data_IF_301109472590
#
_entry.id   IF_301109472590
#
_cell.length_a   1.000
_cell.length_b   1.000
_cell.length_c   1.000
_cell.angle_alpha   90.00
_cell.angle_beta   90.00
_cell.angle_gamma   90.00
#
_symmetry.space_group_name_H-M   'P 1'
#
loop_
_entity.id
_entity.type
_entity.pdbx_description
1 polymer ?
#
# COMPACT_ATOMS: atom_id res chain seq x y z
N UNK A 1 2.47 21.65 32.76
CA UNK A 1 3.14 20.75 33.66
C UNK A 1 1.95 19.34 33.67
N UNK A 2 2.49 18.54 32.91
CA UNK A 2 3.75 17.85 32.32
C UNK A 2 3.33 17.88 30.26
N UNK A 3 4.27 18.47 29.84
CA UNK A 3 4.33 18.48 28.20
C UNK A 3 5.06 17.09 28.03
N UNK A 4 5.25 15.91 28.47
CA UNK A 4 5.61 14.97 27.57
C UNK A 4 5.15 14.22 26.68
N UNK A 5 5.35 14.57 25.63
CA UNK A 5 5.06 14.26 24.43
C UNK A 5 5.06 13.00 24.12
N UNK A 6 3.90 12.15 23.54
CA UNK A 6 3.73 10.63 23.80
C UNK A 6 4.56 9.96 22.52
N UNK A 7 5.85 9.51 23.28
CA UNK A 7 7.31 8.97 22.27
C UNK A 7 6.73 7.54 22.95
N UNK A 8 5.50 7.05 22.63
CA UNK A 8 4.81 5.68 22.61
C UNK A 8 5.39 5.20 21.18
N UNK A 9 6.32 3.81 21.29
CA UNK A 9 6.81 2.80 20.55
C UNK A 9 5.93 1.70 21.15
N UNK A 10 5.89 0.63 19.74
CA UNK A 10 5.05 -0.43 20.07
C UNK A 10 6.20 -1.68 19.69
N UNK A 11 6.15 -3.08 20.85
CA UNK A 11 7.10 -4.17 20.11
C UNK A 11 5.95 -4.87 19.83
N UNK A 12 5.47 -5.83 18.92
CA UNK A 12 5.07 -6.29 18.43
C UNK A 12 5.67 -8.03 17.31
N UNK A 13 5.49 -8.96 17.96
CA UNK A 13 6.03 -9.53 17.84
C UNK A 13 5.10 -10.60 16.80
N UNK A 14 5.65 -11.02 15.34
CA UNK A 14 5.00 -11.97 14.53
C UNK A 14 6.39 -12.35 13.99
N UNK A 15 5.99 -13.95 13.96
CA UNK A 15 6.62 -15.26 12.91
C UNK A 15 8.17 -15.01 13.74
N UNK A 16 8.47 -15.21 15.44
CA UNK A 16 9.73 -15.14 15.68
C UNK A 16 10.57 -13.75 15.59
N UNK A 17 10.17 -13.14 14.87
CA UNK A 17 11.08 -11.56 14.65
C UNK A 17 9.73 -10.52 15.71
N UNK A 18 10.98 -9.14 16.15
CA UNK A 18 9.91 -8.32 16.59
C UNK A 18 9.99 -7.09 15.74
N UNK A 19 9.16 -5.88 15.51
CA UNK A 19 8.75 -5.36 14.92
C UNK A 19 8.36 -3.80 15.80
N UNK A 20 9.00 -2.64 15.73
CA UNK A 20 9.06 -1.55 16.04
C UNK A 20 8.16 -0.94 15.75
N UNK A 21 6.83 -0.30 16.13
CA UNK A 21 6.09 0.36 15.68
C UNK A 21 6.25 2.15 16.33
N UNK A 22 5.88 3.57 15.80
CA UNK A 22 5.63 4.32 16.07
C UNK A 22 4.86 4.85 15.53
N UNK A 23 3.56 4.73 16.75
CA UNK A 23 2.49 5.50 15.92
C UNK A 23 2.36 6.76 15.71
N UNK A 24 3.13 7.90 16.13
CA UNK A 24 3.23 8.98 15.89
C UNK A 24 3.83 9.73 14.51
N UNK A 25 4.98 8.91 14.35
CA UNK A 25 5.91 8.61 12.97
C UNK A 25 5.36 8.20 11.87
N UNK A 26 4.04 7.19 12.28
CA UNK A 26 3.58 6.46 11.60
C UNK A 26 4.26 5.54 10.43
N UNK A 27 5.54 5.15 11.80
CA UNK A 27 7.04 4.51 11.37
C UNK A 27 7.01 3.28 11.73
N UNK A 28 7.11 1.93 10.53
CA UNK A 28 7.41 0.65 11.19
C UNK A 28 8.43 0.16 10.99
N UNK A 29 9.70 -0.84 11.25
CA UNK A 29 10.65 -1.04 10.50
C UNK A 29 10.50 -2.25 9.87
N UNK A 30 9.28 -2.52 9.42
CA UNK A 30 9.12 -3.93 8.41
C UNK A 30 9.17 -2.83 7.01
N UNK A 31 10.08 -3.34 6.02
CA UNK A 31 10.93 -3.04 4.76
C UNK A 31 9.67 -2.50 3.76
N UNK A 32 8.56 -2.82 4.14
CA UNK A 32 7.67 -2.67 2.58
C UNK A 32 6.50 -1.34 2.88
N UNK A 33 6.63 -0.77 4.12
CA UNK A 33 5.88 0.53 4.28
C UNK A 33 5.84 1.34 3.56
N UNK A 34 7.37 1.57 2.68
CA UNK A 34 8.10 2.78 2.15
C UNK A 34 7.15 2.18 0.24
N UNK A 35 6.95 1.00 -0.06
CA UNK A 35 6.14 1.18 -0.93
C UNK A 35 4.68 1.49 -0.96
N UNK A 36 4.07 1.13 -0.06
CA UNK A 36 2.27 1.21 -0.13
C UNK A 36 1.54 2.26 0.31
N UNK A 37 2.62 3.04 1.24
CA UNK A 37 1.95 4.31 2.48
C UNK A 37 0.23 3.60 2.95
N UNK A 38 0.44 2.73 2.75
CA UNK A 38 -0.99 2.11 3.73
C UNK A 38 -0.36 2.15 5.12
N UNK A 39 -1.06 1.53 6.53
CA UNK A 39 -0.86 1.28 7.68
C UNK A 39 -0.62 0.13 7.63
N UNK A 40 0.39 -0.28 8.07
CA UNK A 40 1.23 -2.17 7.85
C UNK A 40 0.09 -2.56 8.97
N UNK A 41 -0.17 -4.18 8.99
CA UNK A 41 -0.73 -4.96 9.90
C UNK A 41 -0.36 -4.36 11.48
N UNK A 42 1.10 -4.90 11.47
CA UNK A 42 1.39 -4.03 12.71
C UNK A 42 0.93 -2.50 13.50
N UNK A 43 0.90 -1.55 12.97
CA UNK A 43 0.11 -0.20 13.10
C UNK A 43 -1.02 -0.77 13.36
N UNK A 44 -2.07 -1.39 12.70
CA UNK A 44 -3.55 -1.74 12.45
C UNK A 44 -3.54 -2.50 14.03
N UNK A 45 -3.02 -3.20 14.33
CA UNK A 45 -3.03 -4.13 15.78
C UNK A 45 -2.69 -3.20 17.18
N UNK A 46 -1.76 -3.22 16.71
CA UNK A 46 -1.78 -1.72 17.79
C UNK A 46 -2.49 -0.55 17.98
N UNK A 47 -3.16 -0.11 17.08
CA UNK A 47 -3.92 0.81 17.40
C UNK A 47 -5.47 -0.16 17.59
N UNK A 48 -5.80 -0.95 17.19
CA UNK A 48 -6.89 -1.96 17.76
C UNK A 48 -6.68 -2.31 19.22
N UNK A 49 -5.26 -2.13 19.59
CA UNK A 49 -5.05 -2.81 21.41
C UNK A 49 -5.59 -1.74 21.66
N UNK A 50 -5.08 -0.65 21.60
CA UNK A 50 -5.29 0.39 22.22
C UNK A 50 -6.76 1.16 22.04
N UNK A 51 -7.87 0.44 21.65
CA UNK A 51 -9.15 0.66 21.42
C UNK A 51 -9.28 2.29 20.59
N UNK A 52 -8.27 2.31 19.40
CA UNK A 52 -8.33 3.65 19.08
C UNK A 52 -9.23 3.58 17.96
N UNK A 53 -10.00 4.59 17.69
CA UNK A 53 -11.37 4.45 17.07
C UNK A 53 -10.77 5.27 15.79
N UNK A 54 -10.13 6.41 15.93
CA UNK A 54 -9.32 6.92 14.15
C UNK A 54 -8.30 6.29 13.61
N UNK A 55 -8.84 5.26 12.90
CA UNK A 55 -7.44 4.17 12.34
C UNK A 55 -6.70 4.73 11.06
N UNK A 56 -8.08 5.18 10.46
CA UNK A 56 -7.86 6.69 9.38
C UNK A 56 -6.21 7.50 9.79
N UNK A 57 -6.71 8.11 10.63
CA UNK A 57 -5.17 9.26 10.84
C UNK A 57 -3.78 8.61 10.94
N UNK A 58 -3.48 7.70 11.23
CA UNK A 58 -2.67 6.48 11.25
C UNK A 58 -2.02 5.92 9.71
N UNK A 59 -2.80 6.27 8.43
CA UNK A 59 -2.46 6.01 7.15
C UNK A 59 -1.82 7.39 6.65
N UNK A 60 -1.23 7.41 5.44
CA UNK A 60 -0.84 8.30 5.13
C UNK A 60 -2.08 9.42 4.19
N UNK A 61 -1.91 10.45 3.98
CA UNK A 61 -3.28 11.00 3.23
C UNK A 61 -3.60 10.97 2.20
N UNK A 62 -2.74 10.19 1.22
CA UNK A 62 -3.03 9.36 -0.05
C UNK A 62 -4.43 8.18 -0.30
N UNK A 63 -4.48 7.61 1.07
CA UNK A 63 -5.40 6.71 1.25
C UNK A 63 -6.78 7.22 2.05
N UNK A 64 -6.97 8.65 2.48
CA UNK A 64 -8.24 8.74 3.23
C UNK A 64 -9.53 8.79 2.31
N UNK A 65 -10.33 8.56 2.38
CA UNK A 65 -11.37 8.68 1.93
C UNK A 65 -12.02 9.74 0.94
N UNK A 66 -11.08 10.63 1.40
CA UNK A 66 -11.67 12.58 0.98
C UNK A 66 -10.40 12.18 -0.23
N UNK A 67 -9.36 11.64 -0.17
CA UNK A 67 -8.35 11.49 -1.01
C UNK A 67 -8.43 10.03 -2.41
N UNK A 68 -9.08 9.32 -2.21
CA UNK A 68 -10.00 8.16 -2.87
C UNK A 68 -10.87 8.82 -3.64
N UNK A 69 -11.63 9.38 -2.95
CA UNK A 69 -12.96 9.65 -3.45
C UNK A 69 -12.35 11.10 -4.88
N UNK A 70 -11.78 12.25 -3.97
CA UNK A 70 -11.32 13.31 -5.24
C UNK A 70 -10.25 12.72 -6.01
N UNK A 71 -9.65 11.42 -6.28
CA UNK A 71 -9.34 10.38 -6.84
C UNK A 71 -10.21 9.90 -8.55
N UNK A 72 -10.95 9.42 -7.72
CA UNK A 72 -12.13 8.86 -8.47
C UNK A 72 -13.37 9.64 -9.08
N UNK A 73 -13.27 11.03 -8.36
CA UNK A 73 -14.29 12.14 -8.84
C UNK A 73 -14.07 12.47 -10.75
N UNK A 74 -13.48 12.36 -11.06
CA UNK A 74 -12.88 12.11 -12.27
C UNK A 74 -13.69 10.80 -13.47
N UNK A 75 -14.64 11.50 -14.14
CA UNK A 75 -15.44 10.50 -14.55
C UNK A 75 -14.79 9.26 -15.31
N UNK A 76 -14.28 8.44 -15.19
CA UNK A 76 -13.88 6.88 -15.75
C UNK A 76 -14.87 6.82 -17.17
N UNK A 77 -13.78 7.34 -18.37
CA UNK A 77 -14.81 6.79 -19.34
C UNK A 77 -14.75 5.19 -19.31
N UNK A 78 -16.17 5.28 -19.34
CA UNK A 78 -17.01 4.23 -19.39
C UNK A 78 -15.85 2.69 -20.11
N UNK A 79 -15.13 2.07 -19.65
CA UNK A 79 -14.41 1.01 -20.37
C UNK A 79 -15.32 0.50 -21.34
N UNK A 80 -14.91 0.36 -23.12
CA UNK A 80 -15.92 -0.20 -23.88
C UNK A 80 -15.93 -1.22 -24.08
N UNK A 81 -17.45 -1.87 -24.19
CA UNK A 81 -17.20 -3.21 -24.47
C UNK A 81 -16.45 -4.00 -25.05
N UNK A 82 -16.15 -5.08 -24.33
CA UNK A 82 -14.78 -5.96 -25.24
C UNK A 82 -15.21 -6.29 -26.93
N UNK A 83 -16.31 -6.21 -27.11
CA UNK A 83 -16.61 -6.34 -28.82
C UNK A 83 -16.80 -4.68 -29.67
N UNK A 84 -16.23 -4.06 -28.56
CA UNK A 84 -16.02 -1.82 -29.28
C UNK A 84 -14.44 -2.15 -28.98
N UNK A 85 -13.64 -2.83 -28.77
CA UNK A 85 -11.88 -2.96 -28.51
C UNK A 85 -11.55 -3.33 -29.85
N UNK A 86 -10.88 -2.87 -30.93
CA UNK A 86 -10.17 -2.64 -32.02
C UNK A 86 -8.51 -2.64 -31.19
N UNK A 87 -7.96 -3.55 -32.14
CA UNK A 87 -6.67 -3.42 -32.25
C UNK A 87 -6.26 -2.57 -32.82
N UNK A 88 -5.37 -1.76 -33.79
CA UNK A 88 -4.29 -1.58 -34.14
C UNK A 88 -3.49 -2.55 -35.33
N UNK A 89 -3.92 -2.31 -36.24
CA UNK A 89 -3.10 -3.25 -37.39
C UNK A 89 -1.95 -4.05 -37.22
N UNK A 90 -0.73 -3.10 -36.67
CA UNK A 90 0.50 -3.08 -36.16
C UNK A 90 0.87 -3.88 -35.10
N UNK A 91 -0.09 -3.72 -33.88
CA UNK A 91 -0.27 -4.72 -32.52
C UNK A 91 -0.63 -6.39 -33.16
N UNK A 92 -1.34 -6.73 -33.99
CA UNK A 92 -2.25 -7.83 -34.83
C UNK A 92 -0.89 -8.12 -35.29
N UNK A 93 0.02 -7.57 -36.00
CA UNK A 93 1.07 -8.28 -36.89
C UNK A 93 2.16 -8.13 -35.97
N UNK A 94 2.21 -7.90 -34.59
CA UNK A 94 3.41 -8.01 -33.74
C UNK A 94 3.33 -9.27 -33.41
N UNK A 95 4.99 -10.25 -33.61
CA UNK A 95 4.79 -11.19 -33.31
C UNK A 95 5.83 -10.91 -32.56
N UNK A 96 5.38 -11.12 -30.90
CA UNK A 96 5.78 -11.84 -29.06
C UNK A 96 6.85 -13.07 -29.84
N UNK A 97 8.27 -13.04 -29.63
CA UNK A 97 9.13 -13.89 -29.26
C UNK A 97 9.27 -14.30 -27.99
N UNK A 98 9.31 -15.11 -27.28
CA UNK A 98 9.35 -15.60 -25.87
C UNK A 98 10.49 -15.17 -25.18
N UNK A 99 10.71 -14.21 -24.24
CA UNK A 99 12.40 -14.16 -23.33
C UNK A 99 13.41 -15.16 -23.89
N UNK A 100 14.62 -14.63 -24.29
CA UNK A 100 15.70 -15.92 -24.56
C UNK A 100 16.65 -15.99 -23.54
N UNK A 101 15.73 -17.22 -22.40
CA UNK A 101 16.57 -17.34 -21.30
C UNK A 101 17.81 -18.04 -21.72
N UNK A 102 18.87 -17.77 -21.15
CA UNK A 102 20.30 -18.68 -21.24
C UNK A 102 19.98 -19.39 -19.51
N UNK A 103 19.86 -20.71 -19.38
CA UNK A 103 20.13 -21.65 -18.49
C UNK A 103 21.46 -21.05 -18.35
N UNK A 104 21.34 -21.04 -16.80
CA UNK A 104 22.71 -21.33 -15.79
C UNK A 104 23.02 -22.24 -15.89
N UNK A 105 24.56 -22.47 -15.99
CA UNK A 105 25.14 -23.65 -15.66
C UNK A 105 25.11 -24.28 -14.46
N UNK A 106 24.56 -25.57 -14.35
CA UNK A 106 24.06 -26.00 -12.68
C UNK A 106 25.70 -26.37 -12.46
#
# INVERSE_FOLDING_TARGET
MDDLGFFVNFLVYKGGQRYIVYLERKICNYRRFQHDEISCAHTIIVVKSKSITKIHSYCFDYYRPAALANTYEVSMVSMLDKDDWSAPEFVLEEIILPPRYKKMPR
#
